data_IF_452750986173
#
_entry.id   IF_452750986173
#
_cell.length_a   1.000
_cell.length_b   1.000
_cell.length_c   1.000
_cell.angle_alpha   90.00
_cell.angle_beta   90.00
_cell.angle_gamma   90.00
#
_symmetry.space_group_name_H-M   'P 1'
#
loop_
_entity.id
_entity.type
_entity.pdbx_description
1 polymer ?
#
# COMPACT_ATOMS: atom_id res chain seq x y z
N UNK A 1 -7.84 -19.10 -3.72
CA UNK A 1 -8.11 -18.88 -2.63
C UNK A 1 -9.27 -17.73 -2.48
N UNK A 2 -9.92 -17.65 -1.30
CA UNK A 2 -11.36 -17.22 -1.21
C UNK A 2 -10.53 -15.58 -0.48
N UNK A 3 -10.84 -14.52 -1.68
CA UNK A 3 -10.85 -13.08 -1.05
C UNK A 3 -11.36 -13.00 0.19
N UNK A 4 -10.29 -12.72 1.14
CA UNK A 4 -10.97 -12.25 2.33
C UNK A 4 -11.53 -10.59 2.60
N UNK A 5 -12.46 -10.62 2.65
CA UNK A 5 -12.94 -9.25 2.18
C UNK A 5 -12.21 -8.35 3.70
N UNK A 6 -11.74 -7.55 2.99
CA UNK A 6 -11.15 -6.25 4.24
C UNK A 6 -12.24 -5.75 3.69
N UNK A 7 -12.96 -5.73 4.79
CA UNK A 7 -14.52 -4.52 5.41
C UNK A 7 -13.77 -3.42 5.76
N UNK A 8 -14.02 -2.17 5.23
CA UNK A 8 -13.46 -1.03 5.79
C UNK A 8 -15.29 -0.19 5.88
N UNK A 9 -15.27 -0.85 6.92
CA UNK A 9 -17.23 -0.94 7.02
C UNK A 9 -18.13 0.78 7.11
N UNK A 10 -17.15 1.75 6.52
CA UNK A 10 -17.46 3.15 6.95
C UNK A 10 -17.41 3.91 5.44
N UNK A 11 -16.54 3.55 4.69
CA UNK A 11 -16.43 3.71 3.03
C UNK A 11 -16.34 2.91 2.19
N UNK A 12 -17.82 2.38 2.06
CA UNK A 12 -18.07 1.28 0.42
C UNK A 12 -19.06 2.54 -0.26
N UNK A 13 -18.25 2.95 -1.37
CA UNK A 13 -18.91 3.92 -2.39
C UNK A 13 -20.12 2.54 -2.83
N UNK A 14 -20.92 3.04 -3.68
CA UNK A 14 -21.95 2.45 -4.26
C UNK A 14 -20.98 2.75 -5.37
N UNK A 15 -20.84 1.57 -6.61
CA UNK A 15 -20.07 1.47 -7.60
C UNK A 15 -20.67 2.50 -8.86
N UNK A 16 -21.97 2.44 -8.57
CA UNK A 16 -22.72 3.73 -9.89
C UNK A 16 -22.91 5.03 -9.09
N UNK A 17 -22.50 5.02 -7.99
CA UNK A 17 -22.06 6.45 -7.64
C UNK A 17 -20.55 6.94 -7.91
N UNK A 18 -19.60 6.13 -7.38
CA UNK A 18 -18.07 6.26 -7.84
C UNK A 18 -18.23 6.23 -9.44
N UNK A 19 -18.80 5.47 -10.21
CA UNK A 19 -18.93 6.23 -11.65
C UNK A 19 -19.25 7.32 -12.22
N UNK A 20 -20.09 7.47 -11.18
CA UNK A 20 -20.88 9.43 -11.39
C UNK A 20 -20.12 9.90 -10.97
N UNK A 21 -19.63 9.95 -10.01
CA UNK A 21 -18.30 10.84 -9.37
C UNK A 21 -16.98 11.31 -10.95
N UNK A 22 -16.19 10.17 -10.54
CA UNK A 22 -15.17 9.74 -12.19
C UNK A 22 -15.86 10.71 -13.55
N UNK A 23 -17.14 10.42 -13.79
CA UNK A 23 -17.89 11.16 -15.45
C UNK A 23 -17.72 12.29 -15.17
N UNK A 24 -18.13 13.04 -13.37
CA UNK A 24 -18.21 14.31 -13.53
C UNK A 24 -16.84 15.16 -13.05
N UNK A 25 -15.91 14.80 -12.59
CA UNK A 25 -14.54 15.04 -12.42
C UNK A 25 -13.99 15.02 -13.89
N UNK A 26 -14.00 14.44 -14.89
CA UNK A 26 -13.85 14.21 -16.68
C UNK A 26 -14.24 15.27 -17.21
N UNK A 27 -15.27 16.07 -16.67
CA UNK A 27 -15.90 16.87 -17.67
C UNK A 27 -15.89 18.11 -16.85
N UNK A 28 -15.48 18.36 -15.69
CA UNK A 28 -15.31 18.87 -15.19
C UNK A 28 -13.79 19.69 -14.83
N UNK A 29 -12.92 19.03 -14.85
CA UNK A 29 -11.44 18.78 -14.73
C UNK A 29 -10.93 17.97 -15.92
N UNK A 30 -10.92 18.35 -17.03
CA UNK A 30 -10.19 17.69 -18.33
C UNK A 30 -8.93 18.27 -18.62
N UNK A 31 -8.34 16.97 -18.96
CA UNK A 31 -6.65 16.60 -18.33
C UNK A 31 -5.82 15.87 -17.44
N UNK A 32 -6.87 16.00 -15.84
CA UNK A 32 -6.20 15.53 -15.18
C UNK A 32 -6.69 13.49 -14.78
N UNK A 33 -5.17 13.48 -14.70
CA UNK A 33 -5.54 11.87 -14.04
C UNK A 33 -6.11 11.35 -13.46
N UNK A 34 -6.95 10.37 -13.63
CA UNK A 34 -8.42 10.09 -12.14
C UNK A 34 -7.78 8.36 -12.21
N UNK A 35 -8.11 8.10 -10.92
CA UNK A 35 -7.53 7.24 -10.58
C UNK A 35 -8.45 6.99 -8.85
N UNK A 36 -8.84 5.89 -8.67
CA UNK A 36 -9.02 5.57 -6.95
C UNK A 36 -7.80 4.88 -6.05
N UNK A 37 -7.73 4.86 -4.84
CA UNK A 37 -6.77 3.72 -4.19
C UNK A 37 -7.12 3.41 -3.30
N UNK A 38 -6.90 1.84 -3.94
CA UNK A 38 -7.71 0.64 -3.33
C UNK A 38 -6.62 -0.78 -2.96
N UNK A 39 -7.18 -1.14 -2.23
CA UNK A 39 -6.26 -2.87 -1.81
C UNK A 39 -6.17 -3.64 -2.91
N UNK A 40 -4.78 -3.83 -3.11
CA UNK A 40 -4.69 -4.65 -4.52
C UNK A 40 -5.42 -5.89 -4.92
N UNK A 41 -5.27 -6.06 -4.11
CA UNK A 41 -6.68 -7.96 -4.26
C UNK A 41 -7.87 -7.47 -5.09
N UNK A 42 -8.27 -5.93 -4.79
CA UNK A 42 -9.53 -5.53 -5.56
C UNK A 42 -9.24 -5.63 -7.02
N UNK A 43 -8.27 -4.98 -7.71
CA UNK A 43 -7.82 -5.21 -8.78
C UNK A 43 -7.51 -6.32 -9.59
N UNK A 44 -6.96 -7.36 -8.73
CA UNK A 44 -6.76 -8.44 -9.26
C UNK A 44 -8.27 -9.47 -9.23
N UNK A 45 -9.40 -8.86 -8.34
CA UNK A 45 -10.25 -10.06 -8.94
C UNK A 45 -11.15 -9.62 -9.56
N UNK A 46 -11.74 -10.24 -10.06
CA UNK A 46 -11.88 -10.01 -12.25
C UNK A 46 -13.70 -8.72 -11.94
N UNK A 47 -13.98 -9.36 -10.97
CA UNK A 47 -15.41 -8.77 -10.66
C UNK A 47 -15.91 -7.39 -10.36
N UNK A 48 -14.69 -7.70 -8.74
CA UNK A 48 -14.76 -6.54 -8.16
C UNK A 48 -13.38 -4.82 -9.14
N UNK A 49 -12.80 -5.69 -9.83
CA UNK A 49 -12.31 -4.96 -10.98
C UNK A 49 -12.88 -4.30 -12.02
N UNK A 50 -14.03 -5.00 -12.78
CA UNK A 50 -14.72 -4.72 -13.42
C UNK A 50 -16.03 -3.79 -12.60
N UNK A 51 -16.14 -3.56 -11.44
CA UNK A 51 -16.83 -2.72 -10.93
C UNK A 51 -16.66 -0.67 -10.86
N UNK A 52 -14.91 -0.93 -10.80
CA UNK A 52 -14.51 0.02 -10.98
C UNK A 52 -14.57 1.11 -12.15
N UNK A 53 -14.76 2.60 -12.07
CA UNK A 53 -14.43 3.32 -13.44
C UNK A 53 -13.48 3.48 -13.53
N UNK A 54 -12.93 3.51 -15.32
CA UNK A 54 -12.49 3.81 -16.01
C UNK A 54 -11.05 4.51 -15.75
N UNK A 55 -10.11 3.95 -14.95
CA UNK A 55 -8.98 4.91 -14.38
C UNK A 55 -7.55 5.55 -15.54
N UNK A 56 -6.95 6.59 -15.16
CA UNK A 56 -5.43 6.54 -15.61
C UNK A 56 -4.46 6.06 -15.58
N UNK A 57 -4.70 5.88 -14.25
CA UNK A 57 -3.49 5.15 -13.55
C UNK A 57 -3.89 4.21 -11.96
N UNK A 58 -3.39 2.92 -12.17
CA UNK A 58 -3.70 2.27 -10.75
C UNK A 58 -2.87 2.72 -9.38
N UNK A 59 -3.58 3.05 -8.41
CA UNK A 59 -3.19 3.43 -6.99
C UNK A 59 -3.06 2.02 -5.92
N UNK A 60 -2.52 0.79 -6.36
CA UNK A 60 -2.79 -0.02 -5.48
C UNK A 60 -2.24 0.12 -3.97
N UNK A 61 -2.54 0.02 -3.12
CA UNK A 61 -2.35 -0.49 -1.29
C UNK A 61 -1.82 -1.96 -1.56
N UNK A 62 -0.54 -2.01 -1.43
CA UNK A 62 0.36 -3.52 -0.95
C UNK A 62 0.91 -3.48 0.22
N UNK A 63 0.53 -4.08 1.21
CA UNK A 63 0.96 -4.56 2.46
C UNK A 63 1.62 -5.93 2.46
N UNK A 64 2.33 -6.23 2.71
CA UNK A 64 2.70 -7.33 2.99
C UNK A 64 2.70 -8.22 4.10
N UNK A 65 2.65 -7.09 5.36
CA UNK A 65 2.37 -7.33 6.93
C UNK A 65 1.21 -8.17 7.16
N UNK A 66 0.43 -7.47 5.78
CA UNK A 66 -1.61 -8.11 6.18
C UNK A 66 -1.50 -9.47 5.73
N UNK A 67 -0.62 -9.92 5.22
CA UNK A 67 -0.46 -11.21 4.39
C UNK A 67 -0.78 -12.66 5.43
N UNK A 68 -1.46 -13.40 5.13
CA UNK A 68 -1.57 -15.10 6.10
C UNK A 68 -0.01 -15.49 5.97
N UNK A 69 0.85 -15.05 5.37
CA UNK A 69 2.07 -15.86 5.46
C UNK A 69 3.18 -15.24 6.17
N UNK A 70 2.92 -13.72 6.12
CA UNK A 70 3.96 -12.92 6.94
C UNK A 70 4.44 -13.08 8.47
N UNK A 71 5.35 -13.21 8.45
CA UNK A 71 6.57 -13.79 9.27
C UNK A 71 6.75 -15.14 9.35
N UNK A 72 6.14 -16.00 8.24
CA UNK A 72 6.43 -17.43 8.47
C UNK A 72 6.88 -17.59 7.53
N UNK A 73 7.69 -16.63 6.20
CA UNK A 73 8.63 -16.79 5.03
C UNK A 73 9.84 -15.47 5.41
N UNK A 74 11.02 -15.84 4.66
CA UNK A 74 12.06 -15.10 4.04
C UNK A 74 11.32 -13.58 4.30
N UNK A 75 12.72 -12.82 5.10
CA UNK A 75 12.02 -11.30 4.77
C UNK A 75 11.88 -11.02 2.97
N UNK A 76 13.04 -11.59 2.15
CA UNK A 76 13.11 -11.26 1.14
C UNK A 76 11.17 -11.58 0.22
N UNK A 77 10.13 -12.37 0.70
CA UNK A 77 9.54 -12.54 0.21
C UNK A 77 8.13 -11.65 0.28
N UNK A 78 8.68 -10.63 0.89
CA UNK A 78 7.70 -9.65 1.30
C UNK A 78 8.26 -8.58 -0.16
N UNK A 79 9.16 -8.27 -0.34
CA UNK A 79 9.82 -7.54 -1.36
C UNK A 79 9.42 -8.04 -2.56
N UNK A 80 9.20 -9.54 -3.02
CA UNK A 80 9.29 -10.73 -4.15
C UNK A 80 7.55 -10.50 -4.39
N UNK A 81 6.57 -10.27 -3.26
CA UNK A 81 4.99 -10.24 -2.75
C UNK A 81 4.89 -8.55 -3.40
N UNK A 82 5.39 -7.80 -3.67
CA UNK A 82 5.25 -5.99 -3.85
C UNK A 82 5.51 -6.33 -5.62
N UNK A 83 6.73 -6.75 -5.42
CA UNK A 83 6.98 -6.58 -7.08
C UNK A 83 6.35 -7.83 -7.81
N UNK A 84 5.96 -8.96 -7.45
CA UNK A 84 4.24 -9.99 -8.07
C UNK A 84 3.16 -9.14 -8.43
N UNK A 85 2.86 -8.30 -7.04
CA UNK A 85 1.75 -7.77 -7.47
C UNK A 85 1.73 -6.72 -8.63
N UNK A 86 2.78 -5.74 -8.75
CA UNK A 86 3.10 -5.14 -9.86
C UNK A 86 2.89 -5.76 -11.17
N UNK A 87 3.85 -6.35 -11.26
CA UNK A 87 3.59 -7.43 -12.67
C UNK A 87 2.25 -8.01 -13.08
N UNK A 88 1.55 -8.24 -11.96
CA UNK A 88 0.51 -8.61 -12.43
C UNK A 88 -0.68 -7.37 -12.29
N UNK A 89 -0.36 -6.52 -12.03
CA UNK A 89 -1.44 -5.70 -12.19
C UNK A 89 -0.89 -4.73 -13.69
N UNK A 90 0.28 -4.25 -14.13
CA UNK A 90 0.91 -4.14 -15.47
C UNK A 90 0.57 -5.50 -16.64
N UNK A 91 0.45 -6.66 -16.44
CA UNK A 91 0.09 -7.75 -17.31
C UNK A 91 -1.77 -7.64 -17.49
N UNK A 92 -2.35 -7.12 -16.24
CA UNK A 92 -3.72 -7.24 -17.08
C UNK A 92 -4.32 -5.52 -17.21
N UNK A 93 -3.17 -4.50 -17.16
CA UNK A 93 -4.04 -3.28 -17.08
C UNK A 93 -2.78 -2.76 -18.04
N UNK A 94 -3.73 -1.52 -19.26
CA UNK A 94 -2.98 -1.21 -19.69
C UNK A 94 -2.49 0.21 -19.38
N UNK A 95 -2.55 0.88 -17.97
CA UNK A 95 -2.33 1.85 -17.30
C UNK A 95 -1.02 1.77 -16.70
N UNK A 96 -0.36 3.03 -16.30
CA UNK A 96 0.52 3.22 -14.94
C UNK A 96 0.01 2.16 -13.99
N UNK A 97 1.33 1.51 -13.41
CA UNK A 97 1.02 1.44 -11.46
C UNK A 97 1.29 2.28 -10.39
N UNK A 98 1.14 2.97 -9.63
CA UNK A 98 1.82 3.79 -8.94
C UNK A 98 1.48 2.59 -7.26
N UNK A 99 2.45 2.07 -6.98
CA UNK A 99 2.14 1.69 -5.54
C UNK A 99 2.10 2.82 -4.33
N UNK A 100 0.56 3.13 -4.38
CA UNK A 100 0.58 4.52 -3.54
C UNK A 100 0.78 3.79 -1.74
N UNK A 101 0.98 2.55 -1.66
CA UNK A 101 1.30 2.62 -0.15
C UNK A 101 1.77 1.57 -0.01
N UNK A 102 3.08 0.97 0.48
CA UNK A 102 3.17 -0.30 0.87
C UNK A 102 4.80 0.13 1.78
N UNK A 103 5.39 -0.92 2.47
CA UNK A 103 5.96 -0.40 3.43
C UNK A 103 6.18 -1.78 4.77
N UNK A 104 6.82 -1.51 5.74
CA UNK A 104 7.04 -2.43 6.84
C UNK A 104 6.91 -0.98 8.05
N UNK A 105 6.69 -1.98 9.02
CA UNK A 105 6.44 -1.43 10.72
C UNK A 105 7.89 -1.14 11.25
N UNK A 106 8.48 -0.54 11.55
CA UNK A 106 9.69 -0.60 12.65
C UNK A 106 9.33 -0.75 13.93
N UNK A 107 8.45 -0.99 14.91
CA UNK A 107 7.86 -1.86 15.72
C UNK A 107 6.38 -1.89 15.66
N UNK A 108 6.19 -2.45 17.14
CA UNK A 108 6.62 -2.97 18.08
C UNK A 108 7.94 -4.08 17.82
N UNK A 109 8.74 -4.39 18.76
CA UNK A 109 10.28 -4.97 18.81
C UNK A 109 9.12 -6.32 19.08
N UNK A 110 8.53 -6.82 19.88
CA UNK A 110 7.58 -7.64 20.48
C UNK A 110 6.67 -8.61 19.56
N UNK A 111 6.14 -7.86 18.52
CA UNK A 111 6.17 -8.33 17.49
C UNK A 111 6.66 -8.40 16.21
N UNK A 112 7.99 -8.69 16.46
CA UNK A 112 9.08 -8.82 15.08
C UNK A 112 9.21 -7.30 14.69
N UNK A 113 8.77 -6.22 14.48
CA UNK A 113 9.24 -5.37 13.51
C UNK A 113 10.29 -4.73 14.15
N UNK A 114 11.37 -3.96 13.14
CA UNK A 114 12.81 -3.39 14.08
C UNK A 114 12.72 -2.39 12.89
N UNK A 115 13.79 -1.38 13.37
CA UNK A 115 13.82 -0.06 12.18
C UNK A 115 14.89 -0.97 11.51
N UNK A 116 15.78 -1.68 11.30
CA UNK A 116 17.20 -2.45 10.37
C UNK A 116 16.36 -3.00 9.77
N UNK A 117 15.06 -4.13 9.63
CA UNK A 117 14.04 -4.70 8.84
C UNK A 117 13.33 -4.17 8.38
N UNK A 118 12.79 -2.51 8.54
CA UNK A 118 12.40 -1.84 7.73
C UNK A 118 13.18 -0.87 6.78
N UNK A 119 14.64 -0.53 7.53
CA UNK A 119 15.34 -0.23 6.14
C UNK A 119 15.94 -1.20 5.20
N UNK A 120 16.09 -2.51 5.51
CA UNK A 120 16.47 -3.35 4.62
C UNK A 120 15.29 -3.76 4.11
N UNK A 121 13.91 -3.68 3.93
CA UNK A 121 13.18 -4.06 2.65
C UNK A 121 13.06 -3.10 1.93
N UNK A 122 13.13 -1.84 2.45
CA UNK A 122 13.04 -0.34 1.36
C UNK A 122 14.19 -0.70 0.60
N UNK A 123 15.56 -0.80 1.05
CA UNK A 123 16.73 -0.78 -0.04
C UNK A 123 16.61 -2.19 -0.97
N UNK A 124 15.90 -3.31 -0.50
CA UNK A 124 15.80 -4.27 -1.62
C UNK A 124 14.66 -4.24 -2.38
N UNK A 125 13.55 -3.56 -1.79
CA UNK A 125 11.93 -3.24 -2.69
C UNK A 125 12.63 -2.21 -4.19
N UNK A 126 13.67 -0.99 -3.41
CA UNK A 126 14.36 -0.32 -4.42
C UNK A 126 15.07 -0.81 -5.62
N UNK A 127 15.60 -1.70 -5.38
CA UNK A 127 16.51 -3.08 -6.09
C UNK A 127 15.59 -3.50 -7.11
N UNK A 128 14.53 -4.00 -6.66
CA UNK A 128 13.68 -5.46 -7.07
C UNK A 128 12.97 -4.03 -7.52
N UNK A 129 12.26 -3.02 -7.53
CA UNK A 129 10.98 -2.33 -8.20
C UNK A 129 11.77 -0.88 -8.58
N UNK A 130 12.73 -0.87 -9.36
CA UNK A 130 13.27 0.06 -9.86
C UNK A 130 12.21 1.18 -10.46
N UNK A 131 11.72 2.37 -10.32
CA UNK A 131 10.89 3.18 -10.98
C UNK A 131 11.02 3.23 -12.31
N UNK A 132 9.83 3.07 -13.10
CA UNK A 132 9.81 3.53 -14.56
C UNK A 132 8.75 4.33 -14.60
N UNK A 133 8.67 4.50 -16.20
CA UNK A 133 7.38 4.94 -16.88
C UNK A 133 6.06 4.22 -16.42
N UNK A 134 5.60 3.14 -16.73
CA UNK A 134 5.01 2.10 -16.01
C UNK A 134 4.82 1.45 -14.61
N UNK A 135 5.68 1.87 -13.73
CA UNK A 135 5.82 1.42 -12.19
C UNK A 135 6.54 2.15 -11.49
N UNK A 136 6.02 2.59 -10.26
CA UNK A 136 6.93 2.92 -9.35
C UNK A 136 5.88 2.52 -7.87
N UNK A 137 6.42 3.50 -6.71
CA UNK A 137 5.85 3.25 -5.46
C UNK A 137 6.03 4.26 -4.77
N UNK A 138 5.43 4.55 -3.52
CA UNK A 138 5.15 5.08 -2.36
C UNK A 138 5.82 4.53 -1.00
N UNK A 139 6.40 5.29 -0.34
CA UNK A 139 6.54 4.23 1.09
C UNK A 139 5.25 5.16 1.52
N UNK A 140 4.81 4.13 2.71
CA UNK A 140 3.82 4.32 3.56
C UNK A 140 4.72 3.86 4.73
N UNK A 141 4.94 5.42 5.73
CA UNK A 141 4.50 6.25 5.65
C UNK A 141 6.02 7.98 6.32
N UNK A 142 5.61 8.66 5.71
CA UNK A 142 6.57 9.94 6.17
C UNK A 142 6.94 9.86 7.93
N UNK A 143 5.93 10.00 8.34
CA UNK A 143 5.71 9.63 10.40
C UNK A 143 5.08 8.82 11.11
N UNK A 144 5.91 8.74 12.40
CA UNK A 144 4.70 7.59 12.89
C UNK A 144 3.73 8.30 13.48
N UNK A 145 2.55 7.46 13.40
CA UNK A 145 1.49 8.35 14.01
C UNK A 145 1.03 7.29 15.40
N UNK A 146 1.57 8.04 16.53
CA UNK A 146 1.12 7.38 17.83
C UNK A 146 -0.33 7.68 18.39
N UNK A 147 -1.67 8.03 17.48
CA UNK A 147 -2.81 8.32 17.21
C UNK A 147 -3.58 7.29 16.75
N UNK A 148 -2.92 6.73 16.11
CA UNK A 148 -3.13 5.61 15.09
C UNK A 148 -3.49 4.05 15.53
N UNK A 149 -3.06 3.88 16.80
CA UNK A 149 -3.39 2.22 17.90
C UNK A 149 -4.87 2.96 18.54
N UNK A 150 -5.21 3.82 18.62
CA UNK A 150 -6.59 3.84 19.56
C UNK A 150 -7.57 4.01 18.59
N UNK A 151 -7.48 4.28 16.89
CA UNK A 151 -8.14 4.47 16.24
C UNK A 151 -8.72 3.19 14.98
N UNK A 152 -7.76 2.16 15.41
CA UNK A 152 -7.53 1.33 14.23
C UNK A 152 -8.42 -0.18 14.91
N UNK A 153 -9.26 -0.31 13.73
CA UNK A 153 -10.42 -1.32 14.26
C UNK A 153 -9.81 -2.62 14.14
N UNK A 154 -8.92 -3.08 13.81
CA UNK A 154 -8.18 -4.71 14.53
C UNK A 154 -8.12 -4.71 16.01
N UNK A 155 -8.72 -5.77 15.90
CA UNK A 155 -8.72 -6.79 17.13
C UNK A 155 -7.55 -6.80 18.24
N UNK A 156 -6.45 -7.19 17.00
CA UNK A 156 -5.21 -7.68 17.87
C UNK A 156 -5.08 -6.69 18.60
N UNK A 157 -4.31 -6.23 19.54
CA UNK A 157 -3.51 -5.32 20.38
C UNK A 157 -2.18 -5.07 19.02
N UNK A 158 -1.30 -6.21 19.32
CA UNK A 158 -0.26 -6.39 18.49
C UNK A 158 -0.34 -5.27 16.89
N UNK A 159 -1.42 -6.01 16.62
CA UNK A 159 -1.84 -5.25 15.05
C UNK A 159 -2.24 -3.75 15.10
N UNK A 160 -3.02 -3.62 16.23
CA UNK A 160 -3.08 -1.87 16.51
C UNK A 160 -1.97 -1.33 16.66
N UNK A 161 -1.00 -1.89 17.46
CA UNK A 161 0.73 -0.78 18.24
C UNK A 161 0.91 -0.51 17.02
N UNK A 162 1.36 -1.43 16.01
CA UNK A 162 2.24 -1.37 14.90
C UNK A 162 1.87 0.05 13.98
N UNK A 163 0.34 0.00 14.15
CA UNK A 163 -0.16 0.91 13.62
C UNK A 163 0.81 2.59 13.62
N UNK A 164 1.56 2.65 14.43
CA UNK A 164 1.80 4.06 15.56
C UNK A 164 3.43 4.25 14.86
N UNK A 165 4.38 2.95 13.98
CA UNK A 165 5.36 2.87 13.83
C UNK A 165 5.97 2.77 12.43
N UNK A 166 4.98 2.85 11.31
CA UNK A 166 4.68 3.25 10.01
C UNK A 166 6.32 3.78 9.22
N UNK A 167 6.28 5.15 9.73
CA UNK A 167 7.07 6.24 9.86
C UNK A 167 8.41 6.11 9.19
N UNK A 168 8.38 7.01 8.24
CA UNK A 168 10.46 7.01 8.07
C UNK A 168 11.09 7.55 9.07
N UNK A 169 10.33 8.82 9.80
CA UNK A 169 10.32 9.80 10.88
C UNK A 169 9.65 9.25 12.13
N UNK A 170 9.85 9.02 13.22
CA UNK A 170 9.51 9.49 14.59
C UNK A 170 8.38 10.24 14.63
N UNK A 171 8.07 10.49 15.83
CA UNK A 171 6.85 11.06 16.10
C UNK A 171 7.15 12.94 16.21
N UNK A 172 8.56 13.16 17.10
CA UNK A 172 9.33 13.87 17.30
C UNK A 172 9.60 14.68 15.71
N UNK A 173 9.86 14.17 14.44
CA UNK A 173 10.50 14.02 13.08
C UNK A 173 12.07 13.73 12.93
N UNK A 174 12.60 12.73 13.78
CA UNK A 174 13.79 12.23 14.15
C UNK A 174 14.00 11.23 12.89
N UNK A 175 14.97 11.15 12.44
CA UNK A 175 15.29 10.22 10.98
C UNK A 175 15.62 8.83 11.63
N UNK A 176 14.72 7.81 11.18
CA UNK A 176 15.10 6.53 11.64
C UNK A 176 15.89 5.85 10.41
N UNK A 177 16.32 4.77 10.51
CA UNK A 177 17.84 4.24 9.77
C UNK A 177 17.33 4.50 7.87
N UNK A 178 15.86 3.66 7.95
CA UNK A 178 15.61 3.66 6.48
C UNK A 178 15.91 4.90 5.39
N UNK A 179 15.81 6.11 6.63
CA UNK A 179 16.26 7.62 5.98
C UNK A 179 17.85 7.71 4.99
N UNK A 180 18.41 6.76 5.58
CA UNK A 180 19.94 7.09 5.06
C UNK A 180 19.59 6.16 3.40
N UNK A 181 18.43 5.03 3.80
CA UNK A 181 18.33 4.66 2.44
C UNK A 181 17.71 5.40 0.62
N UNK A 182 17.14 6.51 1.46
CA UNK A 182 17.00 7.52 0.28
C UNK A 182 17.59 7.91 -0.89
N UNK A 183 17.29 7.74 -2.36
CA UNK A 183 18.21 8.18 -3.12
C UNK A 183 18.50 9.58 -3.13
N UNK A 184 19.63 10.43 -3.00
CA UNK A 184 20.50 11.52 -2.79
C UNK A 184 20.21 12.38 -3.85
#
# INVERSE_FOLDING_TARGET
MPAVPIALPHHRYDAAALRAAFARARRELPGLALATSEPFSLYLDAAQAESLPRQDLLLPNVHPVDQPWFGSLPPQASVDFVAEVVAKLEARFAVPVLVKETGLPSGPREAGFDPAAQAAFWSALARRLPPTRSHAFAWFEAFDGAWKPARSPDPSPAKREREAHWGMFDADGRPKPVVKELPQ
#
